data_IF_906817532052
#
_entry.id   IF_906817532052
#
_cell.length_a   1.000
_cell.length_b   1.000
_cell.length_c   1.000
_cell.angle_alpha   90.00
_cell.angle_beta   90.00
_cell.angle_gamma   90.00
#
_symmetry.space_group_name_H-M   'P 1'
#
loop_
_entity.id
_entity.type
_entity.pdbx_description
1 polymer ?
#
# COMPACT_ATOMS: atom_id res chain seq x y z
N UNK A 1 -5.09 -22.98 -24.33
CA UNK A 1 -4.27 -22.32 -22.98
C UNK A 1 -4.47 -20.95 -22.89
N UNK A 2 -5.58 -19.96 -22.47
CA UNK A 2 -5.09 -18.87 -22.25
C UNK A 2 -4.00 -18.43 -22.15
N UNK A 3 -3.00 -17.28 -22.85
CA UNK A 3 -2.14 -16.81 -22.39
C UNK A 3 -2.49 -15.97 -20.93
N UNK A 4 -1.87 -16.66 -19.69
CA UNK A 4 -2.20 -15.75 -18.63
C UNK A 4 -1.30 -14.09 -19.25
N UNK A 5 -2.88 -13.07 -19.25
CA UNK A 5 -2.49 -12.26 -19.69
C UNK A 5 -1.19 -10.98 -18.54
N UNK A 6 -0.34 -10.31 -18.88
CA UNK A 6 0.34 -9.81 -17.43
C UNK A 6 -0.52 -9.00 -17.04
N UNK A 7 -0.66 -8.40 -15.40
CA UNK A 7 -1.77 -7.53 -14.17
C UNK A 7 -0.79 -6.48 -14.63
N UNK A 8 -1.62 -5.23 -14.21
CA UNK A 8 -1.10 -4.29 -13.61
C UNK A 8 -1.79 -4.01 -12.08
N UNK A 9 -0.43 -4.34 -10.92
CA UNK A 9 -1.23 -4.06 -9.38
C UNK A 9 -0.35 -3.13 -8.90
N UNK A 10 -1.56 -2.76 -8.03
CA UNK A 10 -0.80 -1.67 -7.22
C UNK A 10 -0.94 -1.65 -5.57
N UNK A 11 0.22 -1.73 -4.64
CA UNK A 11 -0.25 -1.98 -3.68
C UNK A 11 0.29 -1.02 -2.78
N UNK A 12 -0.32 -0.44 -1.94
CA UNK A 12 -0.15 0.49 -0.88
C UNK A 12 0.41 0.38 0.04
N UNK A 13 1.45 0.88 1.16
CA UNK A 13 2.16 0.17 1.99
C UNK A 13 3.13 -0.69 1.87
N UNK A 14 3.93 -0.89 0.79
CA UNK A 14 4.45 -1.67 -0.16
C UNK A 14 5.94 -1.96 0.48
N UNK A 15 6.32 -0.78 2.05
CA UNK A 15 7.82 -0.53 1.74
C UNK A 15 7.95 -1.57 3.30
N UNK A 16 7.37 -2.39 3.42
CA UNK A 16 7.37 -3.28 4.76
C UNK A 16 6.46 -3.96 5.48
N UNK A 17 6.60 -5.58 5.93
CA UNK A 17 5.54 -5.93 6.50
C UNK A 17 4.33 -6.56 5.28
N UNK A 18 2.84 -6.59 6.34
CA UNK A 18 2.04 -6.83 5.39
C UNK A 18 1.95 -6.56 4.08
N UNK A 19 1.76 -5.36 3.69
CA UNK A 19 1.78 -4.50 2.10
C UNK A 19 3.43 -5.22 1.02
N UNK A 20 4.64 -5.25 1.90
CA UNK A 20 5.41 -6.00 1.03
C UNK A 20 5.39 -7.42 1.06
N UNK A 21 4.88 -8.29 1.54
CA UNK A 21 4.81 -9.77 1.64
C UNK A 21 3.50 -9.95 0.97
N UNK A 22 2.06 -8.84 0.43
CA UNK A 22 1.34 -9.16 -0.59
C UNK A 22 1.86 -8.78 -2.02
N UNK A 23 2.44 -8.04 -1.67
CA UNK A 23 3.32 -7.21 -3.39
C UNK A 23 4.20 -8.47 -3.82
N UNK A 24 5.01 -9.27 -3.14
CA UNK A 24 6.14 -10.12 -3.60
C UNK A 24 4.77 -11.53 -3.86
N UNK A 25 4.06 -11.91 -3.03
CA UNK A 25 3.68 -12.94 -3.09
C UNK A 25 2.24 -12.81 -4.13
N UNK A 26 1.86 -11.89 -4.29
CA UNK A 26 0.50 -12.25 -5.63
C UNK A 26 1.44 -12.07 -6.83
N UNK A 27 2.78 -11.74 -7.34
CA UNK A 27 2.90 -11.23 -8.63
C UNK A 27 3.40 -12.38 -9.24
N UNK A 28 3.23 -12.52 -10.34
CA UNK A 28 3.77 -13.84 -11.47
C UNK A 28 5.27 -12.98 -12.24
N UNK A 29 6.16 -14.09 -12.87
CA UNK A 29 6.72 -12.90 -14.25
C UNK A 29 5.57 -12.62 -15.15
N UNK A 30 6.13 -11.64 -15.63
CA UNK A 30 6.15 -10.80 -16.15
C UNK A 30 4.78 -10.08 -16.13
N UNK A 31 4.68 -9.60 -14.63
CA UNK A 31 3.00 -8.63 -14.23
C UNK A 31 3.74 -7.33 -13.96
N UNK A 32 3.34 -6.42 -13.75
CA UNK A 32 3.90 -5.18 -13.02
C UNK A 32 3.44 -4.45 -11.97
N UNK A 33 4.12 -4.43 -10.66
CA UNK A 33 3.42 -4.03 -9.51
C UNK A 33 4.18 -2.57 -9.19
N UNK A 34 3.18 -1.71 -8.89
CA UNK A 34 3.69 -0.45 -8.62
C UNK A 34 3.57 -0.27 -6.45
N UNK A 35 4.68 -0.28 -6.48
CA UNK A 35 4.81 -0.14 -5.02
C UNK A 35 4.99 1.21 -4.35
N UNK A 36 3.68 1.46 -3.55
CA UNK A 36 3.54 2.67 -3.47
C UNK A 36 3.48 2.74 -1.68
N UNK A 37 4.72 3.96 -0.97
CA UNK A 37 4.51 4.26 -0.11
C UNK A 37 5.38 5.15 0.47
N UNK A 38 5.79 5.56 1.78
CA UNK A 38 6.66 7.05 2.02
C UNK A 38 8.25 7.19 1.83
N UNK A 39 8.62 5.29 2.05
CA UNK A 39 10.08 5.66 2.46
C UNK A 39 10.46 4.72 1.19
N UNK A 40 11.13 5.48 0.12
CA UNK A 40 11.97 5.38 -0.83
C UNK A 40 13.20 4.12 -0.40
N UNK A 41 14.33 4.46 0.26
CA UNK A 41 15.81 3.99 0.93
C UNK A 41 15.09 3.26 1.91
N UNK A 42 15.82 2.25 2.40
CA UNK A 42 15.63 1.83 4.05
C UNK A 42 16.34 2.94 5.06
N UNK A 43 15.65 3.22 5.64
CA UNK A 43 15.25 3.81 7.13
C UNK A 43 15.40 3.28 8.00
N UNK A 44 16.10 3.36 8.85
CA UNK A 44 16.50 2.51 10.24
C UNK A 44 15.38 3.20 11.62
N UNK A 45 14.04 3.09 11.56
CA UNK A 45 13.29 3.32 12.45
C UNK A 45 12.90 2.15 13.47
N UNK A 46 13.48 2.75 14.90
CA UNK A 46 13.31 1.79 15.86
C UNK A 46 11.68 1.64 16.18
N UNK A 47 11.07 0.68 16.02
CA UNK A 47 9.35 0.85 16.94
C UNK A 47 9.79 0.78 18.02
N UNK A 48 8.37 1.81 18.80
CA UNK A 48 8.38 1.68 20.58
C UNK A 48 8.88 0.21 21.21
N UNK A 49 8.78 -0.27 20.19
CA UNK A 49 9.05 -1.85 21.03
C UNK A 49 10.34 -2.18 20.98
N UNK A 50 11.80 -1.35 20.43
CA UNK A 50 12.54 -1.64 19.97
C UNK A 50 13.57 -2.40 18.97
N UNK A 51 12.11 -2.94 18.34
CA UNK A 51 12.39 -3.18 17.07
C UNK A 51 12.99 -2.64 15.59
N UNK A 52 13.79 -2.84 14.78
CA UNK A 52 14.45 -2.30 13.88
C UNK A 52 13.11 -2.27 12.98
N UNK A 53 12.52 -1.64 12.19
CA UNK A 53 12.08 -1.44 11.16
C UNK A 53 12.51 -1.05 9.89
N UNK A 54 13.24 -1.80 9.41
CA UNK A 54 13.59 -1.61 7.70
C UNK A 54 12.80 -1.30 6.75
N UNK A 55 12.80 -0.30 6.22
CA UNK A 55 11.96 -0.41 4.74
C UNK A 55 11.84 0.42 4.04
N UNK A 56 12.31 -0.28 2.71
CA UNK A 56 12.30 0.26 1.73
C UNK A 56 11.36 0.04 0.90
N UNK A 57 10.73 0.93 -0.45
CA UNK A 57 10.20 0.40 -1.64
C UNK A 57 11.00 -0.33 -2.90
N UNK A 58 12.46 0.17 -2.51
CA UNK A 58 13.60 -0.05 -3.55
C UNK A 58 13.85 -1.42 -3.87
N UNK A 59 13.80 -1.69 -1.92
CA UNK A 59 14.30 -3.26 -1.61
C UNK A 59 12.55 -4.50 -2.39
N UNK A 60 11.55 -3.75 -2.26
CA UNK A 60 10.52 -4.38 -2.27
C UNK A 60 10.27 -4.76 -3.92
N UNK A 61 10.89 -3.79 -4.50
CA UNK A 61 10.93 -3.32 -6.04
C UNK A 61 11.95 -4.66 -6.45
N UNK A 62 12.81 -4.35 -5.89
CA UNK A 62 14.27 -5.23 -6.32
C UNK A 62 14.03 -6.73 -6.42
N UNK A 63 13.12 -7.25 -5.13
CA UNK A 63 12.66 -8.72 -4.84
C UNK A 63 11.35 -9.01 -5.64
N UNK A 64 10.88 -8.20 -5.91
CA UNK A 64 9.39 -8.51 -7.22
C UNK A 64 10.21 -8.51 -8.88
N UNK A 65 11.68 -8.24 -9.01
CA UNK A 65 12.31 -8.26 -9.86
C UNK A 65 12.70 -9.43 -10.02
N UNK A 66 13.34 -10.28 -8.95
CA UNK A 66 13.77 -11.22 -8.94
C UNK A 66 13.29 -12.44 -9.12
N UNK A 67 11.63 -12.38 -8.79
CA UNK A 67 10.75 -13.28 -9.56
C UNK A 67 10.32 -13.07 -10.83
N UNK A 68 10.73 -12.37 -11.22
CA UNK A 68 10.65 -12.01 -12.84
C UNK A 68 9.20 -11.45 -13.42
N UNK A 69 8.38 -10.56 -12.14
CA UNK A 69 8.08 -9.29 -12.75
C UNK A 69 8.56 -8.24 -12.56
N UNK A 70 8.29 -7.04 -12.80
CA UNK A 70 8.08 -5.29 -13.07
C UNK A 70 7.79 -4.94 -11.58
N UNK A 71 8.74 -4.84 -10.46
CA UNK A 71 8.62 -3.70 -9.58
C UNK A 71 9.09 -2.60 -9.96
N UNK A 72 7.77 -1.36 -9.41
CA UNK A 72 8.06 0.00 -9.84
C UNK A 72 7.82 0.88 -8.52
N UNK A 73 8.79 1.17 -8.18
CA UNK A 73 8.82 1.83 -6.34
C UNK A 73 7.99 3.35 -6.57
N UNK A 74 7.18 3.89 -5.75
CA UNK A 74 6.31 4.99 -6.31
C UNK A 74 6.21 5.51 -4.95
N UNK A 75 7.23 6.57 -4.79
CA UNK A 75 7.02 7.41 -3.26
C UNK A 75 5.60 8.57 -3.25
N UNK A 76 4.63 8.15 -2.42
CA UNK A 76 3.76 8.97 -2.04
C UNK A 76 3.19 9.14 -0.80
N UNK A 77 3.03 9.97 -0.53
CA UNK A 77 1.85 10.50 0.99
C UNK A 77 0.42 10.73 0.51
N UNK A 78 -0.15 9.66 1.01
CA UNK A 78 -1.75 9.01 0.41
C UNK A 78 -2.67 10.10 0.99
N UNK A 79 -2.15 10.88 2.05
CA UNK A 79 -3.39 11.83 2.30
C UNK A 79 -3.26 13.55 1.24
N UNK A 80 -2.24 13.22 0.50
CA UNK A 80 -1.91 14.66 -0.52
C UNK A 80 -2.78 14.11 -1.62
N UNK A 81 -4.02 14.62 -2.41
CA UNK A 81 -4.51 14.38 -3.47
C UNK A 81 -3.88 14.72 -4.79
N UNK A 82 -3.00 15.61 -4.91
CA UNK A 82 -2.31 15.53 -5.57
C UNK A 82 -0.73 14.76 -6.26
N UNK A 83 -0.76 14.05 -5.28
CA UNK A 83 -0.21 13.01 -5.12
C UNK A 83 -0.87 11.44 -5.59
N UNK A 84 -1.75 11.35 -4.65
CA UNK A 84 -3.17 10.50 -5.68
C UNK A 84 -3.49 10.72 -7.27
N UNK A 85 -3.28 11.93 -7.15
CA UNK A 85 -3.57 12.00 -8.73
C UNK A 85 -2.55 11.76 -9.61
N UNK A 86 -1.42 12.05 -8.80
CA UNK A 86 0.41 11.77 -10.10
C UNK A 86 0.26 9.93 -10.04
N UNK A 87 -0.34 9.48 -8.95
CA UNK A 87 0.01 7.79 -9.56
C UNK A 87 -1.33 7.27 -10.34
N UNK A 88 -2.54 7.64 -10.26
CA UNK A 88 -3.45 7.17 -11.26
C UNK A 88 -3.45 8.13 -12.50
N UNK A 89 -2.51 9.39 -12.73
CA UNK A 89 -1.85 9.50 -14.22
C UNK A 89 -0.82 8.97 -14.74
N UNK A 90 -0.31 8.43 -13.84
CA UNK A 90 1.06 7.45 -13.93
C UNK A 90 0.68 6.37 -14.85
N UNK A 91 -0.02 5.59 -14.13
CA UNK A 91 -0.47 4.23 -14.26
C UNK A 91 -1.65 4.41 -15.53
N UNK A 92 -2.41 5.36 -15.83
CA UNK A 92 -3.55 5.51 -16.59
C UNK A 92 -2.54 5.97 -18.22
N UNK A 93 -1.57 6.46 -18.37
CA UNK A 93 -1.02 6.88 -19.02
C UNK A 93 0.38 5.75 -19.49
N UNK A 94 0.69 4.97 -18.61
CA UNK A 94 1.58 3.39 -19.04
C UNK A 94 0.94 2.56 -19.08
N UNK A 95 -0.56 2.53 -18.56
CA UNK A 95 -0.94 0.95 -18.93
C UNK A 95 -2.35 1.10 -19.13
N UNK A 96 -3.16 2.42 -19.13
CA UNK A 96 -4.51 1.99 -18.94
C UNK A 96 -5.50 1.90 -18.89
N UNK A 97 -4.86 0.61 -18.11
CA UNK A 97 -5.53 -0.45 -17.02
C UNK A 97 -5.49 -0.68 -15.31
N UNK A 98 -5.93 -0.79 -14.16
CA UNK A 98 -5.01 -1.34 -13.23
C UNK A 98 -6.34 -2.95 -12.83
N UNK A 99 -5.37 -4.03 -12.66
CA UNK A 99 -6.22 -5.39 -12.42
C UNK A 99 -6.16 -5.62 -11.37
N UNK A 100 -5.04 -5.17 -10.80
CA UNK A 100 -5.14 -5.37 -8.78
C UNK A 100 -4.99 -4.06 -8.21
N UNK A 101 -5.93 -3.59 -7.06
CA UNK A 101 -5.41 -2.46 -6.00
C UNK A 101 -5.41 -2.87 -4.28
N UNK A 102 -4.19 -3.27 -3.89
CA UNK A 102 -4.15 -3.73 -2.94
C UNK A 102 -3.90 -2.69 -1.72
N UNK A 103 -4.93 -2.35 -0.87
CA UNK A 103 -4.83 -0.94 0.03
C UNK A 103 -4.56 -1.71 1.59
N UNK A 104 -2.68 -1.80 1.71
CA UNK A 104 -2.42 -1.82 2.70
C UNK A 104 -1.50 -1.09 3.51
N UNK A 105 -1.74 0.21 3.06
CA UNK A 105 -1.34 1.24 4.26
C UNK A 105 -1.90 1.84 5.69
N UNK A 106 -1.02 1.43 6.04
CA UNK A 106 -1.53 2.11 7.81
C UNK A 106 -0.82 2.90 7.89
N UNK A 107 -1.43 4.30 8.99
CA UNK A 107 -0.65 4.93 10.17
C UNK A 107 -0.91 4.29 11.54
N UNK A 108 0.28 4.55 12.35
CA UNK A 108 0.26 3.59 13.69
C UNK A 108 0.66 5.08 14.56
N UNK A 109 -0.25 5.02 15.16
CA UNK A 109 0.30 6.00 16.06
C UNK A 109 0.55 5.53 17.49
N UNK A 110 1.64 6.23 18.11
CA UNK A 110 2.60 5.50 19.44
C UNK A 110 1.38 5.33 20.51
N UNK A 111 0.32 6.36 20.89
CA UNK A 111 -0.64 6.47 21.97
C UNK A 111 -1.72 5.25 21.75
N UNK A 112 -1.79 4.73 20.87
CA UNK A 112 -2.72 3.86 20.52
C UNK A 112 -2.31 2.83 21.39
N UNK A 113 -1.09 1.62 21.44
CA UNK A 113 -0.76 0.80 22.03
C UNK A 113 -0.22 1.44 23.99
N UNK A 114 -0.35 2.30 23.94
CA UNK A 114 -0.70 3.03 25.41
C UNK A 114 -1.00 2.37 26.64
N UNK A 115 -0.88 1.82 27.85
CA UNK A 115 -1.92 1.24 28.47
C UNK A 115 -2.82 2.61 29.58
N UNK A 116 -4.04 3.35 28.44
CA UNK A 116 -3.67 4.83 28.72
C UNK A 116 -5.78 4.50 28.86
N UNK A 117 -6.40 5.18 29.85
CA UNK A 117 -7.93 5.36 29.38
C UNK A 117 -8.35 5.63 27.67
N UNK A 118 -9.08 5.71 27.01
CA UNK A 118 -9.45 5.90 25.84
C UNK A 118 -9.78 7.95 26.09
N UNK A 119 -10.52 8.08 26.72
CA UNK A 119 -10.39 9.86 27.07
C UNK A 119 -8.94 10.68 27.34
N UNK A 120 -7.99 9.82 27.87
CA UNK A 120 -6.38 10.22 28.34
C UNK A 120 -5.86 10.14 26.67
N UNK A 121 -6.20 9.31 25.75
CA UNK A 121 -5.23 8.89 24.62
C UNK A 121 -5.39 10.55 23.45
N UNK A 122 -4.76 10.50 22.73
CA UNK A 122 -4.19 11.57 21.65
C UNK A 122 -5.30 11.33 21.06
N UNK A 123 -6.25 12.82 20.46
CA UNK A 123 -7.41 12.81 19.68
C UNK A 123 -6.38 12.55 18.35
N UNK A 124 -5.02 12.91 18.27
CA UNK A 124 -4.02 12.84 16.78
C UNK A 124 -4.13 10.95 16.27
N UNK A 125 -4.94 10.04 17.02
CA UNK A 125 -5.19 8.92 16.54
C UNK A 125 -6.44 9.22 15.73
N UNK A 126 -6.93 10.28 15.34
CA UNK A 126 -7.80 9.91 14.17
C UNK A 126 -7.34 10.04 12.69
N UNK A 127 -5.34 10.48 12.71
CA UNK A 127 -5.14 10.13 11.53
C UNK A 127 -4.60 8.76 10.88
N UNK A 128 -4.78 7.40 11.98
CA UNK A 128 -4.76 6.32 11.41
C UNK A 128 -6.26 6.42 10.44
N UNK A 129 -7.16 6.81 10.86
CA UNK A 129 -8.79 7.02 9.87
C UNK A 129 -8.36 7.56 8.66
N UNK A 130 -8.01 8.65 8.75
CA UNK A 130 -7.72 9.17 7.85
C UNK A 130 -6.89 8.14 6.68
N UNK A 131 -5.66 7.92 6.82
CA UNK A 131 -4.77 6.68 5.87
C UNK A 131 -5.64 5.56 5.83
N UNK A 132 -5.85 4.71 6.46
CA UNK A 132 -6.71 3.61 6.92
C UNK A 132 -8.54 3.78 5.76
N UNK A 133 -9.05 4.49 6.17
CA UNK A 133 -10.13 5.30 5.29
C UNK A 133 -10.24 5.70 4.50
N UNK A 134 -10.22 7.43 4.19
CA UNK A 134 -10.27 8.49 3.40
C UNK A 134 -9.49 8.20 2.18
N UNK A 135 -7.98 8.10 2.47
CA UNK A 135 -6.77 7.77 2.00
C UNK A 135 -7.27 6.61 0.77
N UNK A 136 -7.86 5.24 1.54
CA UNK A 136 -8.29 4.22 0.41
C UNK A 136 -9.24 4.86 -0.87
N UNK A 137 -10.17 5.90 0.27
CA UNK A 137 -11.43 6.14 -0.96
C UNK A 137 -11.07 6.59 -1.88
N UNK A 138 -10.57 7.60 -1.50
CA UNK A 138 -9.80 8.77 -2.11
C UNK A 138 -8.97 7.70 -2.96
N UNK A 139 -8.30 7.22 -3.15
CA UNK A 139 -7.28 6.25 -4.29
C UNK A 139 -8.12 5.57 -4.94
N UNK A 140 -8.58 4.49 -4.38
CA UNK A 140 -9.84 3.79 -5.65
C UNK A 140 -10.74 4.66 -6.59
N UNK A 141 -10.89 5.69 -5.89
CA UNK A 141 -11.88 7.45 -6.58
C UNK A 141 -10.90 7.52 -7.59
N UNK A 142 -9.66 7.72 -7.50
CA UNK A 142 -8.96 8.56 -9.02
C UNK A 142 -8.63 6.98 -9.86
N UNK A 143 -8.57 5.85 -9.40
CA UNK A 143 -8.10 4.73 -10.18
C UNK A 143 -9.31 4.23 -10.96
N UNK A 144 -10.47 4.28 -9.94
CA UNK A 144 -11.99 3.73 -10.85
C UNK A 144 -12.05 3.86 -12.07
N UNK A 145 -11.53 4.84 -12.87
CA UNK A 145 -11.71 4.93 -14.26
C UNK A 145 -10.73 3.85 -14.95
N UNK A 146 -10.01 3.49 -14.32
CA UNK A 146 -8.84 2.25 -15.07
C UNK A 146 -8.94 1.00 -14.56
N UNK A 147 -9.65 0.50 -13.16
CA UNK A 147 -10.04 -0.71 -12.69
C UNK A 147 -11.40 -1.18 -13.72
N UNK A 148 -12.21 0.03 -13.99
CA UNK A 148 -13.46 -0.70 -14.67
C UNK A 148 -12.62 -1.30 -15.93
N UNK A 149 -12.27 -0.56 -16.49
CA UNK A 149 -11.32 -1.28 -17.92
C UNK A 149 -11.14 -2.62 -18.14
N UNK A 150 -10.66 -3.27 -16.62
CA UNK A 150 -10.68 -5.06 -16.92
C UNK A 150 -11.78 -5.81 -16.49
N UNK A 151 -12.04 -6.58 -17.27
CA UNK A 151 -13.26 -7.46 -16.84
C UNK A 151 -13.58 -8.37 -15.63
N UNK A 152 -11.77 -7.87 -15.23
CA UNK A 152 -11.86 -9.41 -13.43
C UNK A 152 -10.93 -8.33 -12.94
N UNK A 153 -11.25 -7.13 -12.60
CA UNK A 153 -10.58 -5.99 -11.26
C UNK A 153 -11.01 -6.47 -10.10
N UNK A 154 -9.85 -6.31 -9.10
CA UNK A 154 -9.78 -6.40 -8.32
C UNK A 154 -9.40 -5.18 -7.12
N UNK A 155 -10.27 -5.13 -6.27
CA UNK A 155 -10.03 -3.85 -4.92
C UNK A 155 -9.86 -4.85 -3.67
N UNK A 156 -8.92 -4.92 -2.71
CA UNK A 156 -8.76 -5.66 -2.06
C UNK A 156 -8.17 -4.22 -0.46
N UNK A 157 -8.86 -4.73 0.95
CA UNK A 157 -8.73 -3.50 1.85
C UNK A 157 -8.46 -5.06 2.76
N UNK A 158 -7.09 -4.41 3.44
CA UNK A 158 -6.49 -4.69 4.10
C UNK A 158 -6.80 -4.56 6.11
N UNK A 159 -7.23 -5.04 6.69
CA UNK A 159 -8.09 -5.06 7.86
C UNK A 159 -7.73 -5.51 8.96
N UNK A 160 -7.13 -5.14 10.12
CA UNK A 160 -7.16 -5.84 11.33
C UNK A 160 -8.42 -5.66 12.01
N UNK A 161 -8.82 -7.02 12.82
CA UNK A 161 -9.73 -6.91 14.55
C UNK A 161 -8.71 -6.74 15.21
N UNK A 162 -8.46 -5.56 16.11
CA UNK A 162 -8.11 -5.70 17.47
C UNK A 162 -9.19 -6.02 18.39
N UNK A 163 -8.86 -7.50 18.35
CA UNK A 163 -9.78 -7.87 20.36
C UNK A 163 -8.92 -7.38 21.21
N UNK A 164 -9.64 -6.39 21.51
CA UNK A 164 -9.36 -6.12 23.51
C UNK A 164 -10.36 -7.01 24.07
N UNK A 165 -9.49 -8.06 24.79
CA UNK A 165 -9.93 -9.17 25.26
C UNK A 165 -10.10 -8.09 26.58
N UNK A 166 -11.68 -7.68 27.54
CA UNK A 166 -11.33 -7.47 28.52
C UNK A 166 -10.54 -7.82 29.71
#
# INVERSE_FOLDING_TARGET
MSKDESKVILVTGASRGVGRGIAEGICKPGDIVYCVGRSLKTGTKVSQFGLELNSSLEDTANEINQLGAKGIPVVADLNREDEIKKISDLISQEHGKLDILVHSACQIHDDLVQPKPFWEKSTELWSMVEVGLKCNYMLTHALAPILIKTSSALVINISCLLYTSP
#
